data_IF_393461620285
#
_entry.id   IF_393461620285
#
_cell.length_a   1.000
_cell.length_b   1.000
_cell.length_c   1.000
_cell.angle_alpha   90.00
_cell.angle_beta   90.00
_cell.angle_gamma   90.00
#
_symmetry.space_group_name_H-M   'P 1'
#
loop_
_entity.id
_entity.type
_entity.pdbx_description
1 polymer ?
#
# COMPACT_ATOMS: atom_id res chain seq x y z
N UNK A 1 8.07 -14.25 53.22
CA UNK A 1 6.97 -14.60 51.68
C UNK A 1 7.74 -13.89 50.97
N UNK A 2 8.70 -14.54 50.07
CA UNK A 2 9.56 -13.59 48.76
C UNK A 2 8.79 -13.98 47.72
N UNK A 3 8.20 -12.63 47.02
CA UNK A 3 7.79 -12.49 45.64
C UNK A 3 9.01 -12.43 44.53
N UNK A 4 9.42 -13.82 43.72
CA UNK A 4 10.46 -13.50 42.67
C UNK A 4 9.54 -12.75 41.34
N UNK A 5 10.31 -11.94 41.15
CA UNK A 5 10.19 -11.22 39.52
C UNK A 5 10.58 -11.94 38.45
N UNK A 6 10.40 -12.36 37.65
CA UNK A 6 10.20 -12.40 36.53
C UNK A 6 8.83 -12.63 35.49
N UNK A 7 8.05 -11.56 35.61
CA UNK A 7 7.20 -10.91 34.05
C UNK A 7 8.38 -10.40 33.32
N UNK A 8 9.20 -11.32 32.52
CA UNK A 8 10.65 -10.67 31.27
C UNK A 8 8.45 -9.64 30.99
N UNK A 9 9.02 -8.34 30.59
CA UNK A 9 8.14 -7.75 29.81
C UNK A 9 9.14 -8.12 28.47
N UNK A 10 8.49 -8.98 27.43
CA UNK A 10 8.78 -9.16 26.28
C UNK A 10 8.89 -8.19 25.13
N UNK A 11 9.53 -7.04 25.49
CA UNK A 11 9.85 -6.10 24.41
C UNK A 11 10.72 -6.89 23.26
N UNK A 12 9.49 -7.46 22.96
CA UNK A 12 9.63 -7.83 21.20
C UNK A 12 9.27 -6.15 21.10
N UNK A 13 10.53 -5.71 20.49
CA UNK A 13 10.12 -4.31 19.17
C UNK A 13 9.17 -4.98 18.95
N UNK A 14 7.73 -4.50 18.44
CA UNK A 14 6.38 -4.24 17.90
C UNK A 14 7.14 -4.50 16.28
N UNK A 15 7.77 -5.12 15.86
CA UNK A 15 8.38 -5.59 14.26
C UNK A 15 7.16 -5.25 13.39
N UNK A 16 6.75 -4.47 12.57
CA UNK A 16 5.73 -4.05 11.73
C UNK A 16 6.19 -5.01 10.31
N UNK A 17 5.48 -6.10 10.41
CA UNK A 17 6.33 -6.93 9.17
C UNK A 17 5.50 -6.52 7.79
N UNK A 18 4.01 -6.14 7.68
CA UNK A 18 3.37 -5.33 6.57
C UNK A 18 3.14 -4.07 7.08
N UNK A 19 3.40 -3.26 5.58
CA UNK A 19 2.51 -2.05 5.74
C UNK A 19 1.23 -1.93 4.83
N UNK A 20 0.57 -0.99 5.29
CA UNK A 20 -0.75 -0.65 4.11
C UNK A 20 -0.87 0.47 3.89
N UNK A 21 -0.94 0.52 2.52
CA UNK A 21 -1.14 1.91 1.95
C UNK A 21 -2.75 2.31 1.79
N UNK A 22 -3.56 3.07 1.96
CA UNK A 22 -4.97 3.06 1.39
C UNK A 22 -5.25 3.95 0.31
N UNK A 23 -5.65 4.10 -0.27
CA UNK A 23 -5.99 4.80 -1.37
C UNK A 23 -7.39 5.01 -1.67
N UNK A 24 -8.06 5.70 -1.04
CA UNK A 24 -9.11 5.99 -0.43
C UNK A 24 -9.89 6.65 -2.09
N UNK A 25 -11.46 6.03 -1.60
CA UNK A 25 -12.20 6.79 -3.32
C UNK A 25 -12.02 8.13 -3.39
N UNK A 26 -11.83 9.09 -2.45
CA UNK A 26 -11.99 10.57 -2.31
C UNK A 26 -10.16 10.64 -3.22
N UNK A 27 -9.51 10.20 -2.52
CA UNK A 27 -7.81 10.48 -2.84
C UNK A 27 -8.23 10.21 -4.64
N UNK A 28 -8.30 8.79 -4.83
CA UNK A 28 -8.17 8.62 -6.19
C UNK A 28 -9.47 9.20 -6.85
N UNK A 29 -10.07 9.46 -6.76
CA UNK A 29 -11.25 10.45 -7.42
C UNK A 29 -10.70 11.75 -7.53
N UNK A 30 -9.93 12.60 -7.02
CA UNK A 30 -9.73 13.33 -7.08
C UNK A 30 -7.90 13.88 -8.09
N UNK A 31 -7.49 12.72 -8.00
CA UNK A 31 -6.12 11.99 -9.17
C UNK A 31 -7.02 11.96 -10.33
N UNK A 32 -7.81 11.48 -10.57
CA UNK A 32 -8.26 11.21 -11.83
C UNK A 32 -9.48 11.67 -12.51
N UNK A 33 -10.19 12.45 -11.72
CA UNK A 33 -11.14 13.75 -11.57
C UNK A 33 -10.25 15.35 -12.47
N UNK A 34 -10.08 15.47 -13.48
CA UNK A 34 -9.78 16.06 -14.27
C UNK A 34 -10.46 15.96 -15.22
N UNK A 35 -10.54 17.59 -15.82
CA UNK A 35 -10.76 17.97 -17.16
C UNK A 35 -10.89 16.38 -18.33
N UNK A 36 -11.99 16.78 -19.66
CA UNK A 36 -12.22 15.76 -20.44
C UNK A 36 -11.41 15.15 -20.96
N UNK A 37 -9.45 15.52 -20.48
CA UNK A 37 -8.72 14.94 -21.13
C UNK A 37 -7.45 14.27 -20.04
N UNK A 38 -8.39 14.32 -18.89
CA UNK A 38 -7.59 13.17 -17.68
C UNK A 38 -6.76 14.40 -17.32
N UNK A 39 -6.35 14.11 -15.67
CA UNK A 39 -5.01 14.59 -15.19
C UNK A 39 -4.02 14.53 -16.05
N UNK A 40 -3.03 15.67 -15.53
CA UNK A 40 -1.48 15.51 -16.38
C UNK A 40 -0.82 14.57 -16.11
N UNK A 41 -0.05 13.56 -17.26
CA UNK A 41 0.95 12.56 -16.83
C UNK A 41 1.67 13.01 -15.82
N UNK A 42 2.36 13.99 -16.05
CA UNK A 42 3.07 14.78 -14.97
C UNK A 42 2.66 15.51 -13.75
N UNK A 43 1.07 15.48 -13.46
CA UNK A 43 0.61 15.59 -11.80
C UNK A 43 0.64 14.22 -11.34
N UNK A 44 0.27 12.94 -12.26
CA UNK A 44 0.57 11.17 -11.61
C UNK A 44 1.74 11.40 -11.48
N UNK A 45 2.60 11.63 -12.19
CA UNK A 45 4.12 11.09 -11.77
C UNK A 45 4.55 11.91 -10.43
N UNK A 46 4.30 12.93 -10.59
CA UNK A 46 4.90 13.85 -8.94
C UNK A 46 4.21 13.65 -7.83
N UNK A 47 2.52 13.24 -7.84
CA UNK A 47 2.18 12.51 -6.52
C UNK A 47 2.58 10.61 -6.30
N UNK A 48 3.04 10.08 -7.82
CA UNK A 48 3.16 8.91 -7.20
C UNK A 48 4.83 9.23 -7.12
N UNK A 49 6.10 9.69 -7.15
CA UNK A 49 6.78 10.00 -6.82
C UNK A 49 7.12 9.99 -4.89
N UNK A 50 6.17 11.60 -4.70
CA UNK A 50 5.76 11.66 -3.53
C UNK A 50 5.22 10.74 -2.64
N UNK A 51 4.36 9.72 -3.05
CA UNK A 51 3.66 8.90 -2.15
C UNK A 51 4.56 7.39 -2.42
N UNK A 52 5.29 7.13 -3.34
CA UNK A 52 6.65 6.08 -3.46
C UNK A 52 7.58 6.40 -2.24
N UNK A 53 8.24 7.78 -2.17
CA UNK A 53 9.10 8.13 -1.34
C UNK A 53 8.49 7.72 0.39
N UNK A 54 7.06 8.49 0.87
CA UNK A 54 6.75 8.40 1.70
C UNK A 54 6.29 6.92 2.04
N UNK A 55 5.81 6.29 1.22
CA UNK A 55 5.82 4.42 1.65
C UNK A 55 7.12 4.15 2.00
N UNK A 56 8.04 4.29 1.07
CA UNK A 56 9.58 3.63 1.02
C UNK A 56 9.61 4.35 3.00
N UNK A 57 10.02 5.02 2.99
CA UNK A 57 10.66 5.80 4.17
C UNK A 57 9.81 5.21 5.50
N UNK A 58 8.72 4.93 5.15
CA UNK A 58 7.54 4.22 6.49
C UNK A 58 7.91 2.99 6.08
N UNK A 59 8.11 2.38 5.14
CA UNK A 59 8.57 0.93 5.26
C UNK A 59 9.81 0.39 5.84
N UNK A 60 10.61 1.57 5.43
CA UNK A 60 11.97 1.05 6.19
C UNK A 60 11.91 1.43 7.95
N UNK A 61 11.50 2.87 7.97
CA UNK A 61 11.50 2.92 9.34
C UNK A 61 10.90 1.98 10.39
N UNK A 62 9.79 1.50 9.93
CA UNK A 62 9.01 0.44 10.65
C UNK A 62 9.75 -0.99 10.50
N UNK A 63 10.88 -1.12 9.46
CA UNK A 63 11.29 -2.74 8.91
C UNK A 63 10.31 -3.85 8.67
N UNK A 64 9.52 -3.02 7.68
CA UNK A 64 8.53 -3.74 7.36
C UNK A 64 9.04 -4.61 5.95
N UNK A 65 8.56 -6.17 5.98
CA UNK A 65 9.13 -6.94 5.08
C UNK A 65 8.10 -6.86 3.67
N UNK A 66 6.77 -6.29 4.39
CA UNK A 66 5.49 -6.50 3.18
C UNK A 66 4.91 -5.20 2.81
N UNK A 67 4.29 -4.55 1.74
CA UNK A 67 3.48 -3.77 1.60
C UNK A 67 2.91 -3.54 0.64
N UNK A 68 1.88 -3.44 1.04
CA UNK A 68 0.28 -3.62 0.20
C UNK A 68 -0.45 -2.47 -0.10
N UNK A 69 -0.23 -2.06 -1.21
CA UNK A 69 -1.44 -0.90 -1.95
C UNK A 69 -2.74 -1.26 -1.59
N UNK A 70 -3.59 -0.32 -1.45
CA UNK A 70 -5.08 -0.94 -1.78
C UNK A 70 -5.60 0.28 -2.18
N UNK A 71 -6.22 0.34 -3.60
CA UNK A 71 -7.07 1.53 -4.16
C UNK A 71 -8.88 1.18 -3.84
N UNK A 72 -9.29 2.15 -3.75
CA UNK A 72 -10.78 2.24 -3.80
C UNK A 72 -11.13 2.96 -5.08
N UNK A 73 -11.82 1.71 -5.88
CA UNK A 73 -11.50 2.48 -7.35
C UNK A 73 -13.83 2.00 -7.47
N UNK A 74 -14.37 2.09 -6.64
CA UNK A 74 -15.76 1.86 -6.68
C UNK A 74 -16.44 2.89 -7.10
N UNK A 75 -15.68 3.94 -7.13
CA UNK A 75 -16.91 5.62 -7.63
C UNK A 75 -16.19 5.83 -8.61
N UNK A 76 -15.10 4.97 -9.83
CA UNK A 76 -14.34 5.38 -10.57
C UNK A 76 -14.85 4.82 -12.11
N UNK A 77 -15.26 5.56 -13.08
CA UNK A 77 -15.82 5.05 -14.29
C UNK A 77 -14.93 4.21 -14.74
N UNK A 78 -15.43 3.53 -15.77
CA UNK A 78 -14.37 2.22 -16.05
C UNK A 78 -13.00 2.45 -16.80
N UNK A 79 -13.56 3.72 -17.27
CA UNK A 79 -12.13 4.14 -18.01
C UNK A 79 -11.29 5.08 -17.05
N UNK A 80 -11.27 5.42 -16.12
CA UNK A 80 -10.98 6.05 -15.02
C UNK A 80 -10.11 4.49 -14.16
N UNK A 81 -10.91 3.86 -13.91
CA UNK A 81 -10.56 2.84 -13.14
C UNK A 81 -9.40 1.70 -13.81
N UNK A 82 -9.28 1.96 -14.84
CA UNK A 82 -8.18 0.80 -16.14
C UNK A 82 -6.75 2.03 -15.88
N UNK A 83 -7.16 3.36 -15.75
CA UNK A 83 -5.72 4.28 -15.53
C UNK A 83 -5.32 3.64 -13.92
N UNK A 84 -6.73 4.00 -13.51
CA UNK A 84 -6.23 3.86 -11.45
C UNK A 84 -5.42 2.61 -11.54
N UNK A 85 -6.12 1.36 -11.82
CA UNK A 85 -5.01 -0.06 -11.84
C UNK A 85 -4.05 0.04 -12.63
N UNK A 86 -3.60 0.36 -13.81
CA UNK A 86 -2.32 1.04 -14.17
C UNK A 86 -1.30 1.40 -13.38
N UNK A 87 -1.73 2.55 -12.52
CA UNK A 87 -1.32 3.75 -12.11
C UNK A 87 -0.58 3.09 -10.79
N UNK A 88 -1.73 2.40 -9.64
CA UNK A 88 -1.59 1.54 -8.64
C UNK A 88 -0.51 0.59 -8.86
N UNK A 89 -0.49 -0.03 -9.85
CA UNK A 89 0.72 -1.26 -10.11
C UNK A 89 1.76 -0.86 -10.24
N UNK A 90 2.12 0.29 -10.98
CA UNK A 90 3.69 1.11 -11.41
C UNK A 90 4.04 2.05 -9.98
N UNK A 91 3.28 2.45 -8.97
CA UNK A 91 3.36 3.14 -7.93
C UNK A 91 3.87 1.56 -7.37
N UNK A 92 3.23 0.48 -6.90
CA UNK A 92 3.74 -0.44 -6.22
C UNK A 92 5.04 -1.41 -6.62
N UNK A 93 5.49 -0.60 -8.32
CA UNK A 93 6.63 -1.79 -8.40
C UNK A 93 7.56 -0.76 -8.13
N UNK A 94 7.52 1.09 -8.42
CA UNK A 94 8.17 2.01 -7.64
C UNK A 94 8.80 1.97 -6.25
N UNK A 95 7.79 1.66 -5.33
CA UNK A 95 7.85 1.08 -3.82
C UNK A 95 9.03 -0.02 -4.14
N UNK A 96 9.00 -1.30 -4.44
CA UNK A 96 9.33 -2.16 -4.13
C UNK A 96 11.04 -2.15 -4.83
N UNK A 97 10.93 -1.26 -5.98
CA UNK A 97 12.32 -1.08 -6.59
C UNK A 97 13.29 -0.32 -5.48
N UNK A 98 12.18 0.91 -4.92
CA UNK A 98 13.11 1.95 -4.17
C UNK A 98 13.18 1.62 -2.78
N UNK A 99 12.09 0.60 -2.28
CA UNK A 99 12.90 0.07 -1.01
C UNK A 99 13.86 -1.47 -1.25
N UNK A 100 14.28 -2.06 -2.33
CA UNK A 100 15.04 -2.73 -2.88
C UNK A 100 16.68 -1.99 -2.45
N UNK A 101 16.39 -0.89 -3.31
CA UNK A 101 17.66 -0.12 -3.61
C UNK A 101 17.83 0.46 -1.82
N UNK A 102 17.23 0.65 -1.14
CA UNK A 102 17.53 1.68 -0.04
C UNK A 102 17.08 0.80 1.26
N UNK A 103 16.78 -0.38 0.96
CA UNK A 103 16.20 -0.96 2.45
C UNK A 103 17.50 -2.62 2.45
N UNK A 104 17.64 -2.76 4.06
CA UNK A 104 18.67 -4.06 4.10
C UNK A 104 18.33 -5.36 4.07
N UNK A 105 16.80 -5.35 4.01
CA UNK A 105 15.75 -6.56 2.93
C UNK A 105 15.61 -6.07 1.97
N UNK A 106 14.45 -7.41 1.29
CA UNK A 106 13.78 -7.04 0.00
C UNK A 106 12.27 -6.92 0.53
N UNK A 107 11.88 -6.10 -0.04
CA UNK A 107 10.71 -5.32 0.30
C UNK A 107 9.35 -5.81 -0.76
N UNK A 108 8.41 -6.56 0.06
CA UNK A 108 7.58 -7.60 -1.07
C UNK A 108 6.70 -6.19 -1.11
N UNK A 109 6.45 -6.71 -2.27
CA UNK A 109 5.75 -5.40 -2.90
C UNK A 109 4.28 -6.29 -3.54
N UNK A 110 2.77 -5.63 -3.29
CA UNK A 110 1.34 -5.86 -3.45
C UNK A 110 0.29 -4.96 -4.22
N UNK A 111 -0.43 -5.41 -4.44
CA UNK A 111 -1.52 -4.09 -4.96
C UNK A 111 -2.74 -4.76 -4.86
N UNK A 112 -3.91 -4.01 -4.39
CA UNK A 112 -5.26 -4.39 -4.42
C UNK A 112 -6.65 -3.37 -5.10
N UNK A 113 -7.49 -3.57 -5.65
CA UNK A 113 -8.31 -2.43 -5.73
C UNK A 113 -9.35 -3.27 -5.81
N UNK A 114 -10.55 -2.03 -4.69
CA UNK A 114 -11.53 -2.57 -4.36
C UNK A 114 -12.83 -1.89 -5.31
N UNK A 115 -13.47 -3.08 -6.02
CA UNK A 115 -14.47 -2.72 -7.34
C UNK A 115 -15.81 -2.72 -6.66
N UNK A 116 -16.03 -3.40 -5.43
CA UNK A 116 -17.03 -4.02 -4.53
C UNK A 116 -17.00 -4.20 -3.53
N UNK A 117 -18.02 -4.11 -2.84
CA UNK A 117 -17.85 -4.23 -1.46
C UNK A 117 -17.85 -5.67 -0.63
N UNK A 118 -17.93 -6.64 -1.32
CA UNK A 118 -17.53 -8.02 -1.19
C UNK A 118 -15.82 -8.13 -1.47
N UNK A 119 -15.25 -6.73 -2.10
CA UNK A 119 -13.62 -7.08 -2.80
C UNK A 119 -13.23 -6.81 -1.05
N UNK A 120 -13.80 -5.64 -0.29
CA UNK A 120 -13.44 -5.07 1.15
C UNK A 120 -12.87 -6.31 1.98
N UNK A 121 -14.49 -7.48 1.99
CA UNK A 121 -13.69 -8.37 2.94
C UNK A 121 -12.92 -9.26 2.38
N UNK A 122 -13.11 -10.01 1.29
CA UNK A 122 -11.86 -10.71 0.51
C UNK A 122 -10.27 -9.99 0.53
N UNK A 123 -10.14 -8.83 1.08
CA UNK A 123 -9.01 -7.99 0.82
C UNK A 123 -8.14 -8.08 2.18
N UNK A 124 -9.45 -7.79 3.20
CA UNK A 124 -8.91 -7.18 4.51
C UNK A 124 -8.45 -8.61 4.94
N UNK A 125 -9.32 -9.83 4.29
CA UNK A 125 -8.94 -11.50 5.36
C UNK A 125 -7.39 -11.79 4.42
N UNK A 126 -6.98 -11.34 3.24
CA UNK A 126 -5.91 -11.80 3.00
C UNK A 126 -4.77 -10.85 3.30
N UNK A 127 -5.36 -9.79 3.41
CA UNK A 127 -3.80 -8.68 4.29
C UNK A 127 -3.82 -9.81 5.58
N UNK A 128 -4.61 -9.92 6.25
CA UNK A 128 -4.32 -10.36 7.71
C UNK A 128 -3.94 -11.56 7.99
N UNK A 129 -4.40 -12.29 6.50
CA UNK A 129 -3.58 -13.87 6.77
C UNK A 129 -2.14 -14.07 6.33
N UNK A 130 -1.48 -12.75 5.90
CA UNK A 130 -0.33 -12.60 5.36
C UNK A 130 -0.05 -13.24 4.18
N UNK A 131 -0.95 -13.67 2.88
CA UNK A 131 -0.74 -14.21 1.87
C UNK A 131 -0.35 -12.69 1.31
N UNK A 132 1.17 -12.67 0.97
CA UNK A 132 1.82 -12.16 -0.21
C UNK A 132 1.86 -12.75 -1.23
N UNK A 133 0.11 -12.22 -2.13
CA UNK A 133 -0.41 -12.90 -3.02
C UNK A 133 -1.57 -12.46 -3.80
N UNK A 134 -2.04 -11.03 -3.53
CA UNK A 134 -3.41 -10.77 -3.78
C UNK A 134 -3.35 -9.92 -5.10
N UNK A 135 -3.29 -10.47 -6.53
CA UNK A 135 -3.24 -10.06 -7.06
C UNK A 135 -4.25 -10.32 -7.91
N UNK A 136 -5.63 -9.11 -7.88
CA UNK A 136 -6.85 -9.21 -8.44
C UNK A 136 -6.72 -8.83 -9.69
#
# INVERSE_FOLDING_TARGET
MRWRGDALIDSTDDVVDTVILVLDEHTIGSLFDGRPSGPSRRRLREYGDEVCDFAVDTALSWGARRFLTVCDARRLTFGRRVRAVRWVRDLARSIGYEGSINGPHPLATSYALIETAVDIDRIAGAAANGTGGVRI
#
